data_IF_172060457191
#
_entry.id   IF_172060457191
#
_cell.length_a   1.000
_cell.length_b   1.000
_cell.length_c   1.000
_cell.angle_alpha   90.00
_cell.angle_beta   90.00
_cell.angle_gamma   90.00
#
_symmetry.space_group_name_H-M   'P 1'
#
loop_
_entity.id
_entity.type
_entity.pdbx_description
1 polymer ?
#
# COMPACT_ATOMS: atom_id res chain seq x y z
N UNK A 1 22.29 -32.45 4.75
CA UNK A 1 23.47 -31.97 5.05
C UNK A 1 23.45 -30.40 5.27
N UNK A 2 23.47 -29.77 6.31
CA UNK A 2 22.78 -28.69 6.65
C UNK A 2 23.57 -27.75 6.30
N UNK A 3 23.98 -26.44 5.31
CA UNK A 3 24.36 -25.09 5.46
C UNK A 3 24.00 -24.24 5.42
N UNK A 4 23.24 -23.28 6.49
CA UNK A 4 23.77 -22.22 6.83
C UNK A 4 25.13 -21.72 6.58
N UNK A 5 24.65 -20.14 6.17
CA UNK A 5 25.49 -19.33 6.02
C UNK A 5 24.73 -17.85 6.09
N UNK A 6 24.95 -17.52 7.53
CA UNK A 6 25.45 -16.68 8.26
C UNK A 6 24.95 -14.61 7.78
N UNK A 7 24.02 -13.90 8.78
CA UNK A 7 23.75 -12.52 8.29
C UNK A 7 25.32 -12.11 8.90
N UNK A 8 25.61 -10.78 8.61
CA UNK A 8 26.62 -10.03 8.91
C UNK A 8 26.31 -9.12 10.09
N UNK A 9 26.59 -9.56 11.00
CA UNK A 9 26.04 -8.27 12.36
C UNK A 9 27.58 -6.94 12.32
N UNK A 10 27.09 -5.65 12.39
CA UNK A 10 27.72 -4.78 13.05
C UNK A 10 27.79 -3.16 12.45
N UNK A 11 26.85 -2.72 12.79
CA UNK A 11 27.16 -0.83 12.97
C UNK A 11 26.91 -0.34 14.21
N UNK A 12 28.01 -0.11 14.60
CA UNK A 12 28.44 0.65 16.08
C UNK A 12 28.15 2.10 15.38
N UNK A 13 27.18 2.76 15.96
CA UNK A 13 27.00 4.20 16.47
C UNK A 13 27.19 4.90 17.73
N UNK A 14 28.37 5.04 18.51
CA UNK A 14 28.67 5.78 19.55
C UNK A 14 28.08 6.97 19.41
N UNK A 15 27.71 7.86 20.31
CA UNK A 15 28.30 8.89 21.14
C UNK A 15 27.62 10.15 20.51
N UNK A 16 26.27 10.63 20.83
CA UNK A 16 25.88 12.23 21.21
C UNK A 16 25.02 11.95 22.08
N UNK A 17 25.05 12.65 23.55
CA UNK A 17 24.49 12.33 25.02
C UNK A 17 23.91 13.44 24.93
N UNK A 18 22.73 14.06 25.71
CA UNK A 18 22.07 14.82 26.52
C UNK A 18 21.07 16.10 25.63
N UNK A 19 19.80 15.76 26.35
CA UNK A 19 18.93 16.95 25.96
C UNK A 19 17.87 16.64 25.68
N UNK A 20 16.56 15.92 25.99
CA UNK A 20 15.35 16.37 25.71
C UNK A 20 14.45 14.91 27.09
N UNK A 21 14.15 15.86 27.97
CA UNK A 21 13.41 15.47 29.07
C UNK A 21 12.37 14.54 28.47
N UNK A 22 11.78 12.97 28.67
CA UNK A 22 10.51 12.27 28.71
C UNK A 22 9.57 13.30 29.11
N UNK A 23 8.64 13.70 28.35
CA UNK A 23 7.25 14.62 28.78
C UNK A 23 6.54 13.79 29.40
N UNK A 24 6.34 13.69 30.44
CA UNK A 24 5.24 13.01 31.23
C UNK A 24 3.99 13.17 31.11
N UNK A 25 3.16 12.11 29.93
CA UNK A 25 2.03 12.19 29.03
C UNK A 25 1.73 11.18 29.53
N UNK A 26 1.08 10.73 30.68
CA UNK A 26 -0.01 9.76 30.81
C UNK A 26 -0.10 8.64 30.06
N UNK A 27 0.63 7.64 30.56
CA UNK A 27 0.40 6.20 29.87
C UNK A 27 -1.03 5.82 30.82
N UNK A 28 -1.61 5.00 29.72
CA UNK A 28 -2.64 3.81 30.12
C UNK A 28 -2.33 2.68 30.01
N UNK A 29 -1.69 2.54 31.36
CA UNK A 29 -0.88 1.31 30.97
C UNK A 29 -1.51 0.08 30.40
N UNK A 30 -0.75 -0.95 29.13
CA UNK A 30 -1.01 -1.71 27.89
C UNK A 30 -2.39 -2.92 28.79
N UNK A 31 -2.61 -2.87 29.91
CA UNK A 31 -3.52 -3.89 30.69
C UNK A 31 -4.67 -3.02 31.04
N UNK A 32 -5.05 -1.55 30.83
CA UNK A 32 -5.67 -1.00 30.75
C UNK A 32 -6.35 -0.64 29.61
N UNK A 33 -5.61 -0.37 28.41
CA UNK A 33 -6.06 -0.50 26.88
C UNK A 33 -7.20 -1.85 26.52
N UNK A 34 -5.77 -2.86 27.14
CA UNK A 34 -6.78 -4.35 26.55
C UNK A 34 -7.92 -4.61 27.48
N UNK A 35 -8.12 -3.89 28.44
CA UNK A 35 -9.44 -4.14 29.33
C UNK A 35 -9.83 -3.15 28.30
N UNK A 36 -10.04 -1.73 28.13
CA UNK A 36 -10.91 -1.11 27.62
C UNK A 36 -11.57 -1.73 26.30
N UNK A 37 -10.66 -2.34 25.49
CA UNK A 37 -10.80 -3.19 23.99
C UNK A 37 -11.78 -4.30 24.27
N UNK A 38 -11.37 -5.08 25.73
CA UNK A 38 -12.19 -6.12 26.15
C UNK A 38 -14.06 -5.41 26.48
N UNK A 39 -14.17 -4.23 27.15
CA UNK A 39 -15.21 -3.44 27.20
C UNK A 39 -16.27 -3.38 25.72
N UNK A 40 -14.95 -2.63 25.00
CA UNK A 40 -15.99 -2.19 23.28
C UNK A 40 -16.00 -3.28 22.72
N UNK A 41 -15.23 -4.32 22.77
CA UNK A 41 -15.59 -5.65 22.28
C UNK A 41 -16.81 -5.85 22.62
N UNK A 42 -17.16 -6.49 24.13
CA UNK A 42 -18.44 -6.74 24.38
C UNK A 42 -20.04 -6.20 24.44
N UNK A 43 -19.94 -4.79 24.36
CA UNK A 43 -20.32 -3.78 24.22
C UNK A 43 -21.17 -3.42 22.47
N UNK A 44 -22.06 -2.70 22.36
CA UNK A 44 -22.42 -2.38 21.01
C UNK A 44 -21.18 -1.47 20.34
N UNK A 45 -20.44 -1.61 20.31
CA UNK A 45 -18.91 -1.13 19.37
C UNK A 45 -19.47 0.10 18.43
N UNK A 46 -20.09 -0.13 17.34
CA UNK A 46 -20.64 0.74 16.14
C UNK A 46 -21.36 1.49 17.38
N UNK A 47 -21.97 1.66 18.10
CA UNK A 47 -22.58 2.79 19.05
C UNK A 47 -21.18 3.43 19.54
N UNK A 48 -20.70 3.02 19.91
CA UNK A 48 -19.46 3.65 21.36
C UNK A 48 -18.61 4.51 20.13
N UNK A 49 -18.12 3.82 18.88
CA UNK A 49 -17.52 4.30 17.96
C UNK A 49 -18.15 5.62 17.00
N UNK A 50 -19.24 5.51 16.84
CA UNK A 50 -20.94 6.66 16.83
C UNK A 50 -20.58 7.62 17.80
N UNK A 51 -20.08 7.31 19.29
CA UNK A 51 -20.87 8.26 20.47
C UNK A 51 -19.69 8.98 21.11
N UNK A 52 -18.45 9.36 20.05
CA UNK A 52 -17.57 10.28 20.53
C UNK A 52 -16.45 9.31 21.83
N UNK A 53 -17.28 8.19 22.49
CA UNK A 53 -16.64 8.26 23.94
C UNK A 53 -14.99 7.43 23.42
N UNK A 54 -14.08 7.97 22.50
CA UNK A 54 -13.20 7.87 21.95
C UNK A 54 -12.70 8.61 21.97
N UNK A 55 -12.82 9.94 21.15
CA UNK A 55 -12.51 11.30 21.48
C UNK A 55 -11.74 12.05 22.77
N UNK A 56 -11.96 11.54 24.03
CA UNK A 56 -11.71 11.50 25.21
C UNK A 56 -9.67 11.33 25.45
N UNK A 57 -9.69 10.41 24.37
CA UNK A 57 -8.41 9.46 24.43
C UNK A 57 -7.18 10.10 23.87
N UNK A 58 -6.20 10.47 24.09
CA UNK A 58 -5.50 10.90 23.78
C UNK A 58 -4.55 10.40 22.14
N UNK A 59 -4.52 11.15 21.21
CA UNK A 59 -4.77 10.69 19.86
C UNK A 59 -3.58 9.27 19.42
N UNK A 60 -2.82 8.94 19.84
CA UNK A 60 -1.91 7.93 20.04
C UNK A 60 -2.64 6.78 20.58
N UNK A 61 -3.19 7.04 21.71
CA UNK A 61 -4.07 5.52 22.65
C UNK A 61 -4.91 5.81 21.30
N UNK A 62 -5.94 6.10 20.61
CA UNK A 62 -6.85 6.32 20.24
C UNK A 62 -6.72 5.17 18.67
N UNK A 63 -5.65 6.00 17.61
CA UNK A 63 -4.68 5.14 16.60
C UNK A 63 -4.51 3.82 17.19
N UNK A 64 -3.95 3.11 18.64
CA UNK A 64 -3.48 2.20 18.80
C UNK A 64 -5.06 1.21 18.79
N UNK A 65 -5.71 1.78 20.10
CA UNK A 65 -7.09 0.77 20.13
C UNK A 65 -7.90 0.92 18.92
N UNK A 66 -7.92 1.66 17.76
CA UNK A 66 -8.22 1.39 16.62
C UNK A 66 -7.52 0.63 15.64
N UNK A 67 -7.19 0.18 15.46
CA UNK A 67 -5.72 -0.86 14.82
C UNK A 67 -6.45 -1.86 15.46
N UNK A 68 -6.53 -2.15 17.12
CA UNK A 68 -6.56 -3.45 17.66
C UNK A 68 -7.87 -3.94 17.56
N UNK A 69 -8.51 -2.80 17.51
CA UNK A 69 -10.13 -2.94 16.46
C UNK A 69 -10.68 -3.27 15.37
N UNK A 70 -9.97 -3.28 14.76
CA UNK A 70 -9.25 -3.58 13.04
C UNK A 70 -8.75 -5.25 12.80
N UNK A 71 -8.32 -5.59 14.05
CA UNK A 71 -7.36 -7.12 14.11
C UNK A 71 -8.34 -7.76 14.85
N UNK A 72 -9.33 -7.26 16.09
CA UNK A 72 -10.06 -8.50 16.48
C UNK A 72 -10.72 -9.17 15.67
N UNK A 73 -11.39 -9.89 16.56
CA UNK A 73 -12.45 -10.84 15.57
C UNK A 73 -13.86 -10.19 15.79
N UNK A 74 -14.03 -8.77 15.80
CA UNK A 74 -15.21 -8.20 15.85
C UNK A 74 -16.23 -8.32 14.72
N UNK A 75 -17.35 -8.14 14.24
CA UNK A 75 -17.95 -8.12 13.40
C UNK A 75 -16.91 -7.57 11.95
N UNK A 76 -17.58 -7.47 10.75
CA UNK A 76 -16.83 -7.27 9.57
C UNK A 76 -16.94 -5.64 9.55
N UNK A 77 -17.81 -5.18 9.55
CA UNK A 77 -18.22 -3.59 9.58
C UNK A 77 -17.76 -2.52 10.83
N UNK A 78 -17.60 -3.26 12.09
CA UNK A 78 -17.05 -2.79 13.31
C UNK A 78 -15.67 -2.40 12.51
N UNK A 79 -15.04 -3.43 12.50
CA UNK A 79 -13.48 -3.42 11.61
C UNK A 79 -13.25 -2.54 10.82
N UNK A 80 -13.91 -2.52 9.56
CA UNK A 80 -14.26 -1.04 8.85
C UNK A 80 -14.65 0.01 9.01
N UNK A 81 -15.18 0.01 10.10
CA UNK A 81 -14.96 1.27 10.59
C UNK A 81 -14.61 2.09 11.65
N UNK A 82 -13.41 1.04 12.34
CA UNK A 82 -12.94 1.26 12.67
C UNK A 82 -11.45 1.83 11.92
N UNK A 83 -10.73 1.35 11.07
CA UNK A 83 -10.08 1.37 10.04
C UNK A 83 -10.60 2.98 9.13
N UNK A 84 -11.41 2.94 8.97
CA UNK A 84 -12.44 4.34 8.33
C UNK A 84 -11.59 5.48 8.99
N UNK A 85 -12.20 5.07 10.90
CA UNK A 85 -11.53 6.26 11.69
C UNK A 85 -10.50 6.44 11.93
N UNK A 86 -9.62 5.26 11.64
CA UNK A 86 -8.03 5.27 11.89
C UNK A 86 -7.25 5.88 10.84
N UNK A 87 -8.34 5.59 9.49
CA UNK A 87 -7.34 6.82 8.59
C UNK A 87 -7.21 8.09 8.54
N UNK A 88 -8.88 8.28 8.85
CA UNK A 88 -8.97 9.93 9.13
C UNK A 88 -8.28 10.71 10.04
N UNK A 89 -7.68 10.00 11.44
CA UNK A 89 -7.45 10.08 12.43
C UNK A 89 -5.56 10.51 12.48
N UNK A 90 -5.05 9.46 11.56
CA UNK A 90 -4.03 9.34 11.34
C UNK A 90 -3.85 10.57 9.78
N UNK A 91 -4.72 10.91 9.09
CA UNK A 91 -4.72 12.22 8.21
C UNK A 91 -4.31 13.64 9.17
N UNK A 92 -4.91 13.62 10.56
CA UNK A 92 -4.85 14.59 11.41
C UNK A 92 -4.00 14.53 12.02
N UNK A 93 -3.11 13.53 12.65
CA UNK A 93 -2.23 13.58 13.78
C UNK A 93 -0.82 13.15 13.21
N UNK A 94 -0.57 12.75 12.14
CA UNK A 94 0.69 12.25 11.82
C UNK A 94 1.92 12.78 11.44
N UNK A 95 1.41 13.94 10.89
CA UNK A 95 2.45 15.56 11.26
C UNK A 95 3.54 15.57 12.92
N UNK A 96 2.94 15.12 13.57
CA UNK A 96 3.40 15.46 14.98
C UNK A 96 3.89 14.32 15.63
N UNK A 97 3.81 13.10 15.06
CA UNK A 97 4.73 11.52 15.34
C UNK A 97 5.94 11.84 15.28
N UNK A 98 7.06 11.25 15.56
CA UNK A 98 8.61 11.34 14.80
C UNK A 98 8.60 9.28 14.85
N UNK A 99 9.72 9.76 14.95
CA UNK A 99 10.03 7.77 14.33
C UNK A 99 9.90 6.91 15.35
N UNK A 100 9.83 7.27 16.99
CA UNK A 100 9.53 6.44 17.61
C UNK A 100 8.65 5.90 17.69
N UNK A 101 7.30 6.74 17.30
CA UNK A 101 5.97 5.99 17.89
C UNK A 101 5.78 5.27 16.34
N UNK A 102 6.02 6.14 14.91
CA UNK A 102 5.69 5.78 13.78
C UNK A 102 6.41 3.95 13.41
N UNK A 103 7.64 4.07 13.36
CA UNK A 103 7.91 2.87 13.21
C UNK A 103 7.00 1.49 13.91
N UNK A 104 7.16 1.57 15.43
CA UNK A 104 6.24 0.59 15.72
C UNK A 104 4.87 0.43 15.65
N UNK A 105 4.24 1.67 14.85
CA UNK A 105 2.98 1.61 14.71
C UNK A 105 2.93 1.20 13.31
N UNK A 106 3.98 1.57 12.27
CA UNK A 106 3.82 0.70 10.81
C UNK A 106 3.96 -0.60 10.88
N UNK A 107 5.14 -1.38 11.76
CA UNK A 107 5.32 -2.72 11.88
C UNK A 107 4.12 -3.31 12.11
N UNK A 108 3.28 -3.05 13.59
CA UNK A 108 1.79 -4.06 13.31
C UNK A 108 1.08 -3.39 12.18
N UNK A 109 1.07 -2.57 11.34
CA UNK A 109 -0.07 -2.60 10.14
C UNK A 109 0.58 -3.27 9.14
N UNK A 110 1.61 -3.64 8.98
CA UNK A 110 2.85 -4.67 7.68
C UNK A 110 1.97 -5.49 8.22
N UNK A 111 2.35 -6.10 9.56
CA UNK A 111 2.16 -7.26 10.42
C UNK A 111 0.46 -7.74 9.97
N UNK A 112 -0.97 -6.83 10.06
CA UNK A 112 -2.09 -7.09 10.20
C UNK A 112 -1.95 -7.51 8.51
N UNK A 113 -1.32 -6.58 7.59
CA UNK A 113 -1.39 -6.64 6.17
C UNK A 113 -1.19 -8.06 5.60
N UNK A 114 -0.28 -8.69 6.09
CA UNK A 114 0.21 -9.98 6.47
C UNK A 114 -0.80 -11.11 6.49
N UNK A 115 -1.51 -10.79 7.76
CA UNK A 115 -2.59 -11.85 8.17
C UNK A 115 -3.81 -11.86 7.81
N UNK A 116 -4.44 -10.25 7.70
CA UNK A 116 -5.80 -10.26 7.20
C UNK A 116 -5.81 -10.55 5.89
N UNK A 117 -6.73 -11.42 5.62
CA UNK A 117 -7.59 -11.97 3.99
C UNK A 117 -8.79 -11.00 3.39
N UNK A 118 -9.86 -10.80 4.79
CA UNK A 118 -10.67 -10.32 4.10
C UNK A 118 -10.73 -8.85 3.34
N UNK A 119 -10.99 -9.12 1.84
CA UNK A 119 -10.92 -8.35 0.81
C UNK A 119 -11.69 -6.58 0.88
N UNK A 120 -12.92 -6.88 1.95
CA UNK A 120 -13.12 -5.40 2.40
C UNK A 120 -12.48 -4.43 3.64
N UNK A 121 -11.46 -5.66 4.07
CA UNK A 121 -10.92 -5.00 5.02
C UNK A 121 -9.39 -4.33 4.27
N UNK A 122 -9.10 -5.05 2.98
CA UNK A 122 -7.58 -4.53 2.22
C UNK A 122 -8.15 -3.67 1.83
N UNK A 123 -8.41 -3.08 1.11
CA UNK A 123 -8.41 -1.53 0.75
C UNK A 123 -8.48 -0.46 1.66
N UNK A 124 -8.86 -0.78 3.03
CA UNK A 124 -8.86 0.28 4.17
C UNK A 124 -6.97 0.32 4.84
N UNK A 125 -7.00 -1.33 4.73
CA UNK A 125 -5.58 -1.32 5.35
C UNK A 125 -4.38 -0.53 4.56
N UNK A 126 -4.81 -1.03 3.26
CA UNK A 126 -3.57 -0.43 2.02
C UNK A 126 -3.81 1.09 2.40
N UNK A 127 -4.90 1.72 2.50
CA UNK A 127 -5.09 3.32 2.55
C UNK A 127 -4.10 3.65 3.38
N UNK A 128 -4.53 3.24 4.38
CA UNK A 128 -3.59 3.03 5.86
C UNK A 128 -2.26 3.33 5.57
N UNK A 129 -2.06 1.79 4.98
CA UNK A 129 -0.28 1.70 4.50
C UNK A 129 -0.05 3.30 3.68
N UNK A 130 -0.97 3.34 2.70
CA UNK A 130 -0.75 4.75 1.64
C UNK A 130 -0.06 5.98 2.36
N UNK A 131 -1.04 6.19 3.52
CA UNK A 131 -1.00 7.10 4.55
C UNK A 131 0.75 7.16 5.24
N UNK A 132 0.90 6.36 6.06
CA UNK A 132 2.08 5.98 6.70
C UNK A 132 3.34 6.08 5.47
N UNK A 133 3.09 5.89 4.09
CA UNK A 133 4.04 5.93 3.43
C UNK A 133 4.45 7.53 3.05
N UNK A 134 3.37 7.92 2.58
CA UNK A 134 3.46 9.35 2.57
C UNK A 134 4.08 10.15 3.37
N UNK A 135 3.79 9.96 4.97
CA UNK A 135 4.59 10.64 5.94
C UNK A 135 5.70 9.88 5.93
N UNK A 136 6.10 8.71 5.66
CA UNK A 136 7.59 8.69 6.00
C UNK A 136 8.64 9.09 4.97
N UNK A 137 7.78 9.17 4.10
CA UNK A 137 9.15 10.26 2.92
C UNK A 137 9.02 11.44 3.49
N UNK A 138 7.82 12.15 3.88
CA UNK A 138 8.59 13.43 4.37
C UNK A 138 8.95 13.60 5.24
N UNK A 139 9.13 12.76 6.06
CA UNK A 139 10.35 12.61 7.49
C UNK A 139 11.70 12.41 6.52
N UNK A 140 11.63 11.95 5.83
CA UNK A 140 12.67 11.85 4.56
C UNK A 140 13.10 12.59 3.49
N UNK A 141 12.56 13.98 4.06
CA UNK A 141 12.70 14.68 2.80
C UNK A 141 12.11 14.80 1.28
N UNK A 142 11.55 13.59 1.49
CA UNK A 142 11.03 12.75 0.00
C UNK A 142 11.79 12.13 -0.45
N UNK A 143 13.97 11.61 0.52
CA UNK A 143 14.83 11.04 -0.35
C UNK A 143 13.93 9.55 -0.76
N UNK A 144 13.37 8.39 0.20
CA UNK A 144 13.02 7.13 0.52
C UNK A 144 12.15 7.18 1.49
N UNK A 145 11.43 6.22 0.96
CA UNK A 145 10.25 5.84 2.21
C UNK A 145 10.98 4.72 3.34
N UNK A 146 10.60 4.41 4.39
CA UNK A 146 10.91 3.49 5.28
C UNK A 146 11.02 2.41 4.82
N UNK A 147 12.85 1.73 4.73
CA UNK A 147 12.88 0.58 4.52
C UNK A 147 11.86 -0.77 4.59
N UNK A 148 11.36 -0.78 5.89
CA UNK A 148 10.25 -1.38 6.23
C UNK A 148 9.53 -1.77 5.28
N UNK A 149 8.79 -0.57 4.79
CA UNK A 149 7.64 -0.23 4.06
C UNK A 149 8.11 -0.36 2.87
N UNK A 150 9.28 -0.02 1.92
CA UNK A 150 9.37 -0.71 0.63
C UNK A 150 10.08 -1.94 0.46
N UNK A 151 10.81 -2.94 1.67
CA UNK A 151 10.92 -4.38 1.54
C UNK A 151 9.40 -5.00 1.38
N UNK A 152 8.48 -4.24 2.17
CA UNK A 152 6.82 -4.61 2.50
C UNK A 152 6.33 -4.94 0.85
N UNK A 153 6.45 -3.71 0.28
CA UNK A 153 5.52 -3.73 -1.50
C UNK A 153 6.45 -4.50 -2.53
N UNK A 154 7.67 -4.74 -2.01
CA UNK A 154 8.43 -5.88 -2.93
C UNK A 154 8.51 -7.42 -2.36
N UNK A 155 8.00 -7.78 -1.71
CA UNK A 155 7.68 -8.99 -0.75
C UNK A 155 5.99 -9.58 -1.20
N UNK A 156 5.32 -7.98 -1.15
CA UNK A 156 3.90 -8.35 -1.75
C UNK A 156 4.18 -8.59 -3.13
N UNK A 157 4.65 -7.89 -4.23
CA UNK A 157 5.21 -8.08 -5.27
C UNK A 157 5.07 -9.43 -5.99
N UNK A 158 6.01 -9.93 -5.21
CA UNK A 158 6.59 -11.09 -4.89
C UNK A 158 6.16 -12.42 -4.48
N UNK A 159 4.38 -11.94 -4.00
CA UNK A 159 3.81 -13.00 -3.41
C UNK A 159 3.05 -13.94 -4.45
N UNK A 160 2.63 -15.25 -4.19
CA UNK A 160 1.87 -15.92 -5.02
C UNK A 160 0.53 -15.75 -5.13
N UNK A 161 0.06 -14.90 -3.76
CA UNK A 161 -1.04 -14.14 -3.40
C UNK A 161 -1.56 -13.03 -3.93
N UNK A 162 -2.61 -13.27 -4.62
CA UNK A 162 -3.15 -12.04 -5.65
C UNK A 162 -3.64 -11.42 -4.36
N UNK A 163 -4.22 -11.42 -3.37
CA UNK A 163 -4.30 -10.17 -2.26
C UNK A 163 -3.23 -8.97 -1.17
N UNK A 164 -2.10 -9.36 -1.69
CA UNK A 164 -0.99 -9.20 -1.15
C UNK A 164 -0.17 -8.00 -2.73
N UNK A 165 -0.17 -9.06 -3.82
CA UNK A 165 0.38 -8.24 -4.91
C UNK A 165 -1.01 -7.41 -5.03
N UNK A 166 -2.32 -7.43 -5.12
CA UNK A 166 -3.05 -6.20 -5.21
C UNK A 166 -2.06 -4.84 -4.16
N UNK A 167 -2.14 -5.27 -2.71
CA UNK A 167 -1.45 -4.35 -1.62
C UNK A 167 -0.39 -3.47 -2.13
N UNK A 168 0.70 -4.62 -3.04
CA UNK A 168 1.62 -3.76 -3.33
C UNK A 168 1.50 -3.00 -4.51
N UNK A 169 0.39 -2.69 -5.54
CA UNK A 169 -0.56 -2.36 -6.39
C UNK A 169 -0.74 -0.63 -6.04
N UNK A 170 -1.66 -1.26 -4.75
CA UNK A 170 -2.44 0.11 -4.68
C UNK A 170 -1.19 0.93 -3.35
N UNK A 171 -0.67 0.92 -2.88
CA UNK A 171 0.67 1.62 -2.70
C UNK A 171 1.34 2.24 -3.27
N UNK A 172 1.73 1.68 -4.35
CA UNK A 172 2.66 2.40 -5.51
C UNK A 172 1.74 3.24 -5.98
N UNK A 173 0.94 3.04 -6.20
CA UNK A 173 -0.24 3.74 -7.26
C UNK A 173 -0.65 4.98 -5.99
N UNK A 174 -0.80 4.89 -5.12
CA UNK A 174 -1.24 5.57 -3.68
C UNK A 174 0.18 6.79 -3.70
N UNK A 175 1.67 6.25 -3.78
CA UNK A 175 2.72 6.97 -3.67
C UNK A 175 3.45 6.42 -4.26
N UNK A 176 3.83 7.16 -5.96
CA UNK A 176 4.29 6.77 -6.85
C UNK A 176 6.18 6.98 -6.65
N UNK A 177 6.33 8.35 -5.47
CA UNK A 177 7.46 8.91 -4.66
C UNK A 177 8.29 7.19 -3.88
N UNK A 178 7.56 6.66 -3.77
CA UNK A 178 7.95 5.24 -2.51
C UNK A 178 9.29 4.71 -2.47
N UNK A 179 9.78 4.81 -3.47
CA UNK A 179 11.26 4.51 -3.99
C UNK A 179 12.47 5.75 -4.59
N UNK A 180 11.60 7.22 -4.40
CA UNK A 180 12.51 8.10 -4.95
C UNK A 180 13.18 8.23 -6.07
N UNK A 181 14.21 8.05 -5.74
CA UNK A 181 15.26 8.39 -6.99
C UNK A 181 15.48 6.72 -7.72
N UNK A 182 15.22 5.79 -7.06
CA UNK A 182 15.43 4.57 -7.48
C UNK A 182 14.69 4.00 -8.62
N UNK A 183 14.39 4.40 -9.47
CA UNK A 183 13.10 4.26 -10.21
C UNK A 183 13.42 3.04 -11.02
N UNK A 184 13.99 2.36 -10.92
CA UNK A 184 14.07 0.29 -11.33
C UNK A 184 12.91 -0.16 -10.08
N UNK A 185 13.15 0.08 -9.18
CA UNK A 185 12.48 -0.50 -7.47
C UNK A 185 11.07 -0.39 -8.45
N UNK A 186 10.76 0.34 -8.59
CA UNK A 186 9.38 1.04 -8.98
C UNK A 186 8.69 -0.01 -10.35
N UNK A 187 9.92 0.04 -11.48
CA UNK A 187 10.05 -0.31 -12.35
C UNK A 187 9.69 -2.50 -12.05
N UNK A 188 10.40 -2.90 -11.29
CA UNK A 188 10.37 -4.34 -10.86
C UNK A 188 9.48 -4.53 -9.69
N UNK A 189 8.82 -3.61 -9.06
CA UNK A 189 7.17 -3.98 -8.74
C UNK A 189 6.34 -4.26 -9.51
N UNK A 190 6.01 -3.46 -10.64
CA UNK A 190 5.34 -3.39 -11.43
C UNK A 190 5.13 -4.18 -12.43
N UNK A 191 6.36 -4.65 -13.05
CA UNK A 191 6.57 -5.75 -13.70
C UNK A 191 6.16 -7.27 -13.34
N UNK A 192 6.74 -7.37 -11.78
CA UNK A 192 6.08 -8.67 -10.89
C UNK A 192 4.93 -8.66 -10.82
N UNK A 193 3.95 -7.70 -10.60
CA UNK A 193 2.22 -7.60 -10.94
C UNK A 193 2.03 -7.81 -12.14
N UNK A 194 2.74 -7.18 -13.35
CA UNK A 194 2.20 -7.80 -14.38
C UNK A 194 2.38 -8.99 -15.11
N UNK A 195 3.44 -9.80 -14.88
CA UNK A 195 4.05 -10.80 -14.91
C UNK A 195 3.19 -12.13 -13.53
N UNK A 196 2.05 -11.59 -12.93
CA UNK A 196 1.39 -12.39 -12.41
C UNK A 196 0.18 -13.58 -13.15
N UNK A 197 0.13 -14.47 -12.46
CA UNK A 197 -0.48 -15.43 -13.18
C UNK A 197 -2.04 -15.27 -13.21
N UNK A 198 -2.65 -14.24 -12.11
CA UNK A 198 -3.90 -14.05 -12.05
C UNK A 198 -3.94 -12.51 -13.14
N UNK A 199 -4.99 -12.30 -14.45
CA UNK A 199 -5.26 -11.66 -15.46
C UNK A 199 -5.87 -10.62 -14.50
N UNK A 200 -6.55 -11.01 -13.18
CA UNK A 200 -7.12 -9.57 -12.63
C UNK A 200 -6.41 -9.19 -11.72
N UNK A 201 -5.14 -9.36 -10.98
CA UNK A 201 -3.96 -8.35 -11.03
C UNK A 201 -3.24 -8.10 -12.31
N UNK A 202 -3.09 -8.84 -12.95
CA UNK A 202 -2.30 -8.18 -14.18
C UNK A 202 -2.87 -7.01 -15.02
N UNK A 203 -4.61 -7.09 -15.12
CA UNK A 203 -5.10 -5.62 -15.18
C UNK A 203 -5.12 -4.34 -14.65
N UNK A 204 -5.16 -4.86 -13.00
CA UNK A 204 -5.02 -3.55 -12.08
C UNK A 204 -3.40 -3.11 -12.10
N UNK A 205 -2.62 -3.89 -12.73
CA UNK A 205 -0.72 -3.43 -12.92
C UNK A 205 -1.16 -2.54 -13.56
N UNK A 206 -1.69 -3.27 -14.98
CA UNK A 206 -1.68 -2.58 -16.30
C UNK A 206 -2.82 -0.87 -16.11
N UNK A 207 -3.39 -0.58 -15.15
CA UNK A 207 -3.91 0.63 -14.65
C UNK A 207 -2.61 1.08 -13.91
N UNK A 208 -2.38 0.74 -13.18
CA UNK A 208 -1.62 1.22 -12.22
C UNK A 208 -0.12 2.03 -13.29
N UNK A 209 0.08 0.72 -14.10
CA UNK A 209 1.30 1.40 -15.14
C UNK A 209 1.04 2.26 -15.72
N UNK A 210 -0.49 2.72 -16.14
CA UNK A 210 -0.44 3.77 -17.24
C UNK A 210 -0.56 5.37 -16.01
N UNK A 211 -1.19 5.27 -14.83
CA UNK A 211 -0.94 5.94 -13.70
C UNK A 211 0.03 6.80 -13.51
N UNK A 212 1.07 5.65 -13.19
CA UNK A 212 2.52 5.87 -12.96
C UNK A 212 3.28 6.59 -14.18
N UNK A 213 2.49 6.40 -15.33
CA UNK A 213 3.76 6.61 -16.37
C UNK A 213 3.62 8.03 -17.29
N UNK A 214 4.53 8.70 -16.94
CA UNK A 214 5.18 10.46 -16.73
C UNK A 214 6.46 10.63 -17.23
N UNK A 215 6.94 11.53 -17.43
CA UNK A 215 8.03 11.85 -18.08
C UNK A 215 9.24 11.78 -16.71
N UNK A 216 8.62 11.61 -15.97
CA UNK A 216 9.47 11.19 -14.70
C UNK A 216 10.24 9.68 -14.85
N UNK A 217 9.13 8.66 -14.67
CA UNK A 217 9.26 7.30 -14.77
C UNK A 217 9.18 6.73 -16.28
N UNK A 218 9.11 7.62 -17.64
CA UNK A 218 9.20 7.31 -19.23
C UNK A 218 10.05 6.13 -19.13
N UNK A 219 11.35 6.08 -19.00
CA UNK A 219 12.94 5.61 -18.73
C UNK A 219 12.72 3.88 -18.00
N UNK A 220 12.26 4.15 -17.47
CA UNK A 220 11.61 3.24 -16.65
C UNK A 220 10.63 1.97 -16.70
N UNK A 221 9.96 2.92 -17.18
CA UNK A 221 8.24 1.65 -17.73
C UNK A 221 8.37 1.63 -19.06
N UNK A 222 9.13 2.37 -19.96
CA UNK A 222 9.07 1.91 -21.72
C UNK A 222 9.25 0.50 -21.60
N UNK A 223 10.30 0.03 -20.99
CA UNK A 223 10.24 -1.60 -21.10
C UNK A 223 9.10 -2.45 -21.16
N UNK A 224 8.50 -1.57 -20.20
CA UNK A 224 7.18 -2.72 -19.77
C UNK A 224 6.13 -2.59 -21.23
N UNK A 225 6.05 -1.37 -22.13
CA UNK A 225 5.10 -1.60 -23.33
C UNK A 225 4.87 -3.23 -23.77
N UNK A 226 5.81 -4.15 -24.27
CA UNK A 226 5.20 -4.83 -24.55
C UNK A 226 4.51 -5.86 -24.11
N UNK A 227 4.50 -5.36 -22.64
CA UNK A 227 3.78 -6.62 -21.74
C UNK A 227 2.58 -6.13 -21.31
N UNK A 228 2.45 -4.81 -21.58
CA UNK A 228 1.07 -3.95 -21.46
C UNK A 228 0.37 -4.25 -22.52
N UNK A 229 0.75 -4.15 -23.76
CA UNK A 229 0.11 -4.09 -25.38
C UNK A 229 -0.57 -5.32 -25.20
N UNK A 230 0.56 -6.72 -24.76
CA UNK A 230 -0.06 -8.62 -24.38
C UNK A 230 -1.09 -8.27 -23.51
N UNK A 231 -1.54 -7.54 -22.06
CA UNK A 231 -2.08 -7.42 -21.45
C UNK A 231 -3.60 -6.73 -22.17
N UNK A 232 -3.70 -5.68 -23.00
CA UNK A 232 -4.71 -5.01 -23.52
C UNK A 232 -5.24 -6.29 -24.63
N UNK A 233 -4.55 -7.26 -25.11
CA UNK A 233 -4.98 -8.39 -26.12
C UNK A 233 -5.70 -9.56 -25.13
N UNK A 234 -5.38 -9.77 -23.89
CA UNK A 234 -5.72 -10.60 -23.00
C UNK A 234 -7.04 -10.19 -22.76
N UNK A 235 -7.12 -8.84 -22.17
CA UNK A 235 -8.88 -7.84 -22.12
C UNK A 235 -9.77 -8.55 -23.16
N UNK A 236 -9.36 -8.26 -24.18
CA UNK A 236 -10.20 -8.38 -25.62
C UNK A 236 -11.15 -9.92 -25.60
N UNK A 237 -9.70 -10.69 -25.23
CA UNK A 237 -10.45 -12.22 -25.05
C UNK A 237 -10.57 -12.77 -23.65
N UNK A 238 -11.02 -11.58 -22.86
CA UNK A 238 -11.54 -12.07 -21.84
C UNK A 238 -12.73 -12.13 -21.37
N UNK A 239 -13.39 -13.05 -20.33
CA UNK A 239 -14.67 -13.30 -19.89
C UNK A 239 -15.50 -11.90 -20.07
N UNK A 240 -16.88 -12.35 -20.11
CA UNK A 240 -17.77 -11.16 -19.97
C UNK A 240 -17.77 -9.96 -18.50
N UNK A 241 -17.51 -11.29 -17.49
CA UNK A 241 -17.79 -10.76 -16.09
C UNK A 241 -16.53 -10.05 -15.58
N UNK A 242 -15.04 -10.39 -16.66
CA UNK A 242 -14.03 -9.49 -16.29
C UNK A 242 -14.16 -8.04 -17.18
N UNK A 243 -14.63 -7.95 -17.91
CA UNK A 243 -15.01 -7.05 -19.07
C UNK A 243 -15.76 -6.42 -18.67
N UNK A 244 -16.74 -6.76 -17.95
CA UNK A 244 -18.16 -5.45 -17.18
C UNK A 244 -17.61 -5.01 -16.12
N UNK A 245 -16.61 -5.37 -15.33
CA UNK A 245 -15.99 -5.01 -14.24
C UNK A 245 -14.66 -4.04 -14.34
N UNK A 246 -14.10 -3.82 -15.41
CA UNK A 246 -12.69 -3.42 -15.47
C UNK A 246 -12.92 -2.70 -16.90
N UNK A 247 -12.64 -1.28 -16.22
CA UNK A 247 -12.60 -0.26 -17.37
C UNK A 247 -11.63 -0.18 -18.66
N UNK A 248 -12.15 -0.41 -20.00
CA UNK A 248 -11.25 -0.72 -21.07
C UNK A 248 -9.90 0.22 -21.44
N UNK A 249 -8.61 -0.90 -20.90
CA UNK A 249 -7.33 -0.38 -20.90
C UNK A 249 -7.12 0.02 -22.59
N UNK A 250 -7.45 -0.03 -23.53
CA UNK A 250 -7.21 0.07 -25.08
C UNK A 250 -7.18 1.80 -25.35
N UNK A 251 -8.35 2.97 -24.35
CA UNK A 251 -8.54 3.74 -24.63
C UNK A 251 -7.71 4.66 -24.08
N UNK A 252 -7.25 3.60 -23.25
CA UNK A 252 -5.91 4.24 -21.89
C UNK A 252 -4.33 3.98 -22.82
N UNK A 253 -4.34 3.07 -23.21
CA UNK A 253 -3.30 2.82 -24.36
C UNK A 253 -3.67 3.70 -25.88
N UNK A 254 -4.23 4.16 -26.24
CA UNK A 254 -4.55 4.91 -27.18
C UNK A 254 -4.13 6.82 -27.03
N UNK A 255 -4.49 6.78 -25.83
CA UNK A 255 -4.30 8.35 -25.00
C UNK A 255 -2.49 7.75 -24.83
N UNK A 256 -1.66 6.89 -24.63
CA UNK A 256 -0.85 7.20 -24.02
C UNK A 256 -0.30 6.93 -25.56
N UNK A 257 0.17 5.96 -26.81
CA UNK A 257 0.24 6.94 -27.83
C UNK A 257 0.10 8.21 -28.29
N UNK A 258 -0.67 9.07 -28.21
CA UNK A 258 -1.07 10.37 -27.95
C UNK A 258 -0.07 11.09 -27.49
N UNK A 259 -0.21 10.53 -26.29
CA UNK A 259 1.26 11.92 -25.26
C UNK A 259 2.39 11.14 -25.50
N UNK A 260 3.28 9.77 -25.40
CA UNK A 260 4.37 9.79 -25.81
C UNK A 260 4.36 8.73 -27.22
N UNK A 261 4.81 9.22 -28.41
CA UNK A 261 4.33 8.80 -29.78
C UNK A 261 5.75 7.95 -29.93
N UNK A 262 7.10 8.65 -29.44
CA UNK A 262 8.36 8.18 -29.66
C UNK A 262 8.75 6.90 -29.14
N UNK A 263 8.15 6.55 -27.70
CA UNK A 263 8.21 4.94 -27.11
C UNK A 263 7.44 3.65 -27.49
N UNK A 264 6.30 4.57 -28.26
CA UNK A 264 5.57 3.63 -28.71
C UNK A 264 5.49 3.20 -30.44
N UNK A 265 6.63 3.70 -30.91
CA UNK A 265 6.98 3.86 -32.40
C UNK A 265 7.05 2.52 -32.91
N UNK A 266 7.83 1.49 -32.43
CA UNK A 266 8.42 0.07 -31.91
C UNK A 266 6.98 -0.71 -31.66
N UNK A 267 5.34 -0.20 -31.69
CA UNK A 267 4.76 -1.01 -31.17
C UNK A 267 3.55 -0.38 -31.85
N UNK A 268 3.33 0.32 -32.79
CA UNK A 268 1.73 0.71 -33.67
C UNK A 268 1.41 -0.32 -34.10
N UNK A 269 1.86 -1.17 -34.72
CA UNK A 269 0.98 -2.13 -35.61
C UNK A 269 0.43 -2.92 -34.99
N UNK A 270 1.10 -3.46 -33.65
CA UNK A 270 0.31 -4.04 -32.60
C UNK A 270 -0.93 -3.13 -31.80
N UNK A 271 -0.17 -2.34 -31.81
CA UNK A 271 -1.63 -1.13 -31.21
C UNK A 271 -2.85 -1.25 -32.11
N UNK A 272 -2.58 -1.06 -33.52
CA UNK A 272 -3.78 -0.99 -34.63
C UNK A 272 -3.99 -1.94 -34.89
N UNK A 273 -3.72 -3.43 -34.67
CA UNK A 273 -3.93 -4.47 -34.77
C UNK A 273 -5.46 -4.60 -33.54
N UNK A 274 -4.84 -4.46 -32.62
CA UNK A 274 -5.98 -4.32 -31.12
C UNK A 274 -7.10 -4.24 -31.24
N UNK A 275 -6.92 -2.51 -31.80
CA UNK A 275 -8.12 -1.73 -32.06
C UNK A 275 -9.18 -1.96 -32.05
N UNK A 276 -8.23 -2.23 -34.10
CA UNK A 276 -9.59 -3.21 -34.66
C UNK A 276 -10.06 -4.63 -34.28
N UNK A 277 -9.84 -5.17 -33.03
CA UNK A 277 -10.19 -5.99 -32.90
C UNK A 277 -11.86 -6.22 -31.69
N UNK A 278 -11.67 -4.54 -31.53
CA UNK A 278 -12.66 -4.36 -30.07
C UNK A 278 -13.77 -3.40 -31.25
N UNK A 279 -13.43 -3.57 -32.65
CA UNK A 279 -14.73 -2.99 -33.25
C UNK A 279 -15.37 -3.81 -33.60
#
# INVERSE_FOLDING_TARGET
SIHSSSLPSSFSVDGMEEGSNPSPLLNMDQSQLDSLLQSLLSSDTQQRLSDGSLDQLPPEQQANLLLKIGQSSANEETRCSSLDRLSRLLSSILHSWCSNELVPFTAQMIQFAFVDKNPKLRDKIDDVLVLLTKHSLELNSGVHASPMITSFVHQCAAASDSILQRSSIAIITGVPSLFGKVISDLRDVVEKCMLSTDLSIRLLALSSFFDLFSDKTLSALTPLLPVAIQICGEFVTASEEIRSKTPSPINRLTQLASKYPDPMRGHLKRVITLCGRVS
#
